data_IF_864515248818
#
_entry.id   IF_864515248818
#
_cell.length_a   1.000
_cell.length_b   1.000
_cell.length_c   1.000
_cell.angle_alpha   90.00
_cell.angle_beta   90.00
_cell.angle_gamma   90.00
#
_symmetry.space_group_name_H-M   'P 1'
#
loop_
_entity.id
_entity.type
_entity.pdbx_description
1 polymer ?
#
# COMPACT_ATOMS: atom_id res chain seq x y z
N UNK A 1 70.90 -22.47 5.77
CA UNK A 1 69.82 -21.09 5.93
C UNK A 1 68.29 -21.49 6.24
N UNK A 2 67.36 -21.07 7.45
CA UNK A 2 66.32 -21.63 7.80
C UNK A 2 65.08 -20.56 7.93
N UNK A 3 64.17 -21.12 6.75
CA UNK A 3 62.83 -20.19 6.98
C UNK A 3 61.82 -20.18 8.00
N UNK A 4 62.30 -18.83 8.67
CA UNK A 4 61.32 -18.43 9.56
C UNK A 4 59.85 -18.29 8.90
N UNK A 5 58.88 -19.20 9.17
CA UNK A 5 57.54 -19.17 9.07
C UNK A 5 56.98 -17.88 10.15
N UNK A 6 56.13 -16.81 9.05
CA UNK A 6 55.41 -15.86 10.12
C UNK A 6 53.99 -16.30 10.45
N UNK A 7 53.96 -16.37 11.78
CA UNK A 7 52.13 -16.72 12.19
C UNK A 7 51.76 -15.45 12.44
N UNK A 8 50.70 -15.71 11.51
CA UNK A 8 49.81 -14.54 11.80
C UNK A 8 49.12 -15.09 12.78
N UNK A 9 48.72 -14.47 13.67
CA UNK A 9 47.61 -14.52 14.16
C UNK A 9 46.18 -13.95 14.04
N UNK A 10 45.01 -14.42 13.82
CA UNK A 10 43.86 -14.37 13.70
C UNK A 10 43.54 -13.06 15.00
N UNK A 11 42.93 -12.36 15.02
CA UNK A 11 42.72 -11.39 16.45
C UNK A 11 40.85 -12.22 16.01
N UNK A 12 40.51 -12.24 17.33
CA UNK A 12 39.14 -12.49 17.19
C UNK A 12 37.91 -10.92 17.13
N UNK A 13 37.00 -11.06 16.03
CA UNK A 13 36.36 -9.71 15.57
C UNK A 13 35.65 -9.17 16.88
N UNK A 14 36.28 -7.82 16.69
CA UNK A 14 35.63 -6.99 18.01
C UNK A 14 34.32 -6.67 17.32
N UNK A 15 32.76 -6.98 18.00
CA UNK A 15 31.71 -6.69 17.36
C UNK A 15 31.72 -5.19 17.01
N UNK A 16 31.35 -5.14 16.11
CA UNK A 16 31.31 -3.14 14.86
C UNK A 16 31.05 -2.76 15.93
N UNK A 17 30.83 -1.61 16.01
CA UNK A 17 29.69 -0.57 16.57
C UNK A 17 29.01 -0.14 15.55
N UNK A 18 28.88 -0.73 14.44
CA UNK A 18 27.86 -0.87 13.21
C UNK A 18 26.59 -1.71 13.28
N UNK A 19 26.72 -2.81 14.55
CA UNK A 19 26.44 -4.33 14.95
C UNK A 19 25.03 -3.39 16.22
N UNK A 20 25.21 -2.42 16.64
CA UNK A 20 24.16 -1.46 17.57
C UNK A 20 23.76 -0.94 17.34
N UNK A 21 23.73 -0.71 15.79
CA UNK A 21 22.90 0.62 15.43
C UNK A 21 22.08 0.81 14.25
N UNK A 22 21.75 -0.23 13.69
CA UNK A 22 20.20 -0.29 13.02
C UNK A 22 18.99 -0.54 13.62
N UNK A 23 18.68 -0.44 14.41
CA UNK A 23 17.21 -0.33 15.35
C UNK A 23 16.15 0.27 14.42
N UNK A 24 15.16 -0.43 13.53
CA UNK A 24 13.77 0.09 13.68
C UNK A 24 13.59 1.06 14.05
N UNK A 25 13.25 2.68 14.01
CA UNK A 25 12.66 3.38 14.67
C UNK A 25 11.58 4.00 13.50
N UNK A 26 10.79 3.70 12.62
CA UNK A 26 10.11 3.98 12.11
C UNK A 26 9.48 2.64 11.72
N UNK A 27 7.92 2.60 10.89
CA UNK A 27 7.59 1.56 10.74
C UNK A 27 6.43 2.18 8.98
N UNK A 28 6.08 1.00 7.92
CA UNK A 28 5.59 1.17 7.07
C UNK A 28 4.42 0.12 6.97
N UNK A 29 3.16 0.69 6.81
CA UNK A 29 2.16 -0.50 6.90
C UNK A 29 1.32 -0.58 5.56
N UNK A 30 0.94 -1.88 5.37
CA UNK A 30 0.42 -1.56 3.81
C UNK A 30 -0.89 -1.98 4.52
N UNK A 31 -2.17 -1.56 4.15
CA UNK A 31 -3.45 -2.02 4.68
C UNK A 31 -4.09 -2.26 3.56
N UNK A 32 -4.56 -3.92 3.70
CA UNK A 32 -5.34 -4.16 2.48
C UNK A 32 -6.91 -4.67 3.21
N UNK A 33 -7.88 -3.40 3.15
CA UNK A 33 -9.13 -3.98 2.77
C UNK A 33 -9.93 -4.86 1.77
N UNK A 34 -10.48 -5.89 2.40
CA UNK A 34 -11.36 -6.69 1.71
C UNK A 34 -12.46 -6.28 0.93
N UNK A 35 -13.54 -7.14 0.01
CA UNK A 35 -14.45 -7.02 -0.53
C UNK A 35 -15.45 -6.59 0.46
N UNK A 36 -16.40 -6.02 0.10
CA UNK A 36 -17.48 -5.02 1.40
C UNK A 36 -19.13 -4.92 0.09
N UNK A 37 -20.15 -5.11 0.90
CA UNK A 37 -21.02 -4.82 0.34
C UNK A 37 -21.80 -3.11 1.38
N UNK A 38 -22.25 -1.95 0.10
CA UNK A 38 -23.10 -1.17 0.34
C UNK A 38 -24.19 -0.86 -0.16
N UNK A 39 -25.34 -0.54 0.68
CA UNK A 39 -26.76 -0.92 -0.15
C UNK A 39 -27.24 -1.75 -1.11
N UNK A 40 -26.87 -2.95 -0.78
CA UNK A 40 -26.45 -4.25 -1.49
C UNK A 40 -25.78 -4.58 -2.57
N UNK A 41 -25.49 -3.33 -2.39
CA UNK A 41 -23.95 -3.80 -3.91
C UNK A 41 -23.18 -4.08 -3.66
N UNK A 42 -22.64 -5.48 -4.26
CA UNK A 42 -21.24 -5.76 -3.75
C UNK A 42 -20.03 -5.73 -4.31
N UNK A 43 -18.78 -4.77 -3.52
CA UNK A 43 -17.81 -4.14 -4.46
C UNK A 43 -16.52 -5.27 -3.91
N UNK A 44 -16.39 -6.23 -5.25
CA UNK A 44 -15.75 -6.89 -4.73
C UNK A 44 -13.96 -6.80 -5.03
N UNK A 45 -13.85 -5.47 -5.20
CA UNK A 45 -12.47 -5.29 -5.88
C UNK A 45 -11.18 -4.81 -4.10
N UNK A 46 -12.18 -5.05 -3.55
CA UNK A 46 -11.47 -4.06 -2.02
C UNK A 46 -10.70 -2.37 -1.67
N UNK A 47 -10.10 -2.74 -1.03
CA UNK A 47 -9.33 -1.11 -1.40
C UNK A 47 -7.67 -2.07 -0.62
N UNK A 48 -6.50 -0.64 -1.14
CA UNK A 48 -5.17 -0.56 -0.37
C UNK A 48 -4.81 0.57 0.10
N UNK A 49 -4.41 0.47 1.22
CA UNK A 49 -3.58 2.32 1.35
C UNK A 49 -2.01 2.31 1.98
N UNK A 50 -1.64 2.81 2.41
CA UNK A 50 -0.43 2.83 2.79
C UNK A 50 -0.22 4.09 4.00
N UNK A 51 0.49 3.29 5.25
CA UNK A 51 0.31 4.17 6.15
C UNK A 51 1.96 4.16 6.98
N UNK A 52 1.99 5.66 6.98
CA UNK A 52 3.52 5.73 7.25
C UNK A 52 3.97 6.32 8.95
N UNK A 53 4.48 5.55 9.97
CA UNK A 53 4.66 6.05 11.41
C UNK A 53 6.21 6.15 11.63
N UNK A 54 6.61 7.32 12.23
CA UNK A 54 7.48 7.80 12.54
C UNK A 54 7.79 8.83 13.66
N UNK A 55 8.64 9.29 14.24
CA UNK A 55 8.89 10.27 15.47
C UNK A 55 7.79 11.63 15.23
N UNK A 56 6.69 11.56 15.57
CA UNK A 56 5.82 12.75 16.04
C UNK A 56 4.90 12.77 14.26
N UNK A 57 5.06 11.61 13.78
CA UNK A 57 3.60 12.01 12.54
C UNK A 57 3.15 10.46 12.06
N UNK A 58 1.91 10.23 12.20
CA UNK A 58 1.29 9.16 12.02
C UNK A 58 0.20 9.62 10.76
N UNK A 59 0.41 8.44 10.02
CA UNK A 59 0.05 9.33 8.31
C UNK A 59 -0.20 7.98 7.30
N UNK A 60 -2.17 8.32 6.74
CA UNK A 60 -2.31 7.19 6.22
C UNK A 60 -2.34 7.70 4.67
N UNK A 61 -2.10 7.30 3.60
CA UNK A 61 -2.31 7.54 2.07
C UNK A 61 -3.49 7.04 1.41
N UNK A 62 -4.37 7.44 1.28
CA UNK A 62 -5.09 6.69 0.95
C UNK A 62 -6.30 6.76 -0.72
N UNK A 63 -5.60 6.40 -1.53
CA UNK A 63 -6.06 6.42 -3.29
C UNK A 63 -7.21 6.27 -3.34
N UNK A 64 -8.15 6.84 -3.80
CA UNK A 64 -9.28 6.48 -4.51
C UNK A 64 -9.81 7.01 -5.34
N UNK A 65 -11.00 6.48 -6.11
CA UNK A 65 -11.94 7.19 -6.77
C UNK A 65 -13.10 7.70 -5.72
N UNK A 66 -12.53 8.69 -5.40
CA UNK A 66 -13.86 9.63 -4.26
C UNK A 66 -13.98 10.70 -4.88
N UNK A 67 -14.18 11.07 -5.80
CA UNK A 67 -15.30 12.43 -6.50
C UNK A 67 -16.07 12.09 -7.62
N UNK A 68 -15.64 12.62 -8.94
CA UNK A 68 -17.04 11.59 -10.06
C UNK A 68 -16.55 10.20 -10.38
N UNK A 69 -17.12 9.75 -10.43
CA UNK A 69 -16.84 8.22 -11.20
C UNK A 69 -17.95 8.31 -12.54
N UNK A 70 -16.56 7.66 -13.84
CA UNK A 70 -16.99 7.72 -14.64
C UNK A 70 -16.86 5.81 -15.70
N UNK A 71 -17.08 5.81 -16.90
CA UNK A 71 -16.55 4.94 -17.44
C UNK A 71 -17.71 3.76 -17.02
N UNK A 72 -17.33 2.43 -17.65
CA UNK A 72 -18.33 1.44 -18.01
C UNK A 72 -18.27 0.76 -16.88
N UNK A 73 -19.95 -0.06 -15.77
CA UNK A 73 -19.45 -0.48 -14.46
C UNK A 73 -19.06 0.68 -13.68
N UNK A 74 -18.82 2.20 -13.70
CA UNK A 74 -18.26 3.06 -12.71
C UNK A 74 -16.64 2.48 -12.63
N UNK A 75 -15.83 1.75 -13.96
CA UNK A 75 -14.47 1.45 -13.86
C UNK A 75 -13.55 2.45 -13.69
N UNK A 76 -13.73 3.85 -13.95
CA UNK A 76 -13.09 5.04 -13.71
C UNK A 76 -13.37 6.04 -13.09
N UNK A 77 -12.80 6.94 -12.94
CA UNK A 77 -13.08 8.22 -11.65
C UNK A 77 -12.10 9.22 -11.65
N UNK A 78 -12.02 10.20 -11.02
CA UNK A 78 -11.30 11.48 -10.32
C UNK A 78 -10.36 10.52 -9.65
N UNK A 79 -8.95 10.41 -9.60
CA UNK A 79 -8.12 10.25 -9.28
C UNK A 79 -8.04 11.22 -7.59
N UNK A 80 -8.29 10.62 -6.60
CA UNK A 80 -8.24 11.36 -5.36
C UNK A 80 -7.20 10.71 -4.35
N UNK A 81 -6.24 11.48 -4.02
CA UNK A 81 -5.41 11.07 -2.92
C UNK A 81 -6.34 11.71 -1.40
N UNK A 82 -6.31 10.91 -0.88
CA UNK A 82 -6.69 11.73 1.04
C UNK A 82 -5.47 10.96 1.30
N UNK A 83 -5.17 12.38 2.25
CA UNK A 83 -4.09 11.70 3.30
C UNK A 83 -4.91 12.09 4.95
N UNK A 84 -4.28 11.19 5.49
CA UNK A 84 -5.44 11.11 6.89
C UNK A 84 -3.88 11.12 8.09
N UNK A 85 -4.09 12.55 9.01
CA UNK A 85 -3.49 12.38 9.96
C UNK A 85 -3.84 11.62 11.67
N UNK A 86 -4.94 10.82 11.43
CA UNK A 86 -5.19 9.85 12.33
C UNK A 86 -6.03 9.01 11.80
N UNK A 87 -5.15 8.00 12.32
CA UNK A 87 -5.27 6.38 11.53
C UNK A 87 -6.45 6.23 12.04
N UNK A 88 -6.89 6.05 13.49
CA UNK A 88 -8.31 5.99 14.01
C UNK A 88 -9.37 6.37 13.17
N UNK A 89 -9.43 7.32 12.64
CA UNK A 89 -10.43 8.00 11.67
C UNK A 89 -10.87 7.34 10.76
N UNK A 90 -9.26 7.01 10.00
CA UNK A 90 -9.18 6.01 8.81
C UNK A 90 -9.79 4.63 8.60
N UNK A 91 -9.45 4.24 10.20
CA UNK A 91 -9.56 2.97 9.91
C UNK A 91 -11.10 2.56 10.38
N UNK A 92 -11.67 3.59 11.57
CA UNK A 92 -13.42 3.48 11.85
C UNK A 92 -14.38 4.02 10.35
N UNK A 93 -13.74 4.61 9.55
CA UNK A 93 -14.24 4.92 7.85
C UNK A 93 -14.10 3.60 7.13
N UNK A 94 -13.12 2.62 7.08
CA UNK A 94 -13.04 1.73 6.06
C UNK A 94 -14.08 0.35 6.86
N UNK A 95 -14.34 0.54 8.16
CA UNK A 95 -14.80 -0.62 9.29
C UNK A 95 -16.48 -0.36 9.42
N UNK A 96 -16.96 0.78 8.88
CA UNK A 96 -18.34 1.42 8.29
C UNK A 96 -18.54 0.84 7.64
N UNK A 97 -17.84 0.36 6.42
CA UNK A 97 -18.35 -0.38 5.07
C UNK A 97 -18.34 -2.07 5.36
N UNK A 98 -18.47 -2.25 6.84
CA UNK A 98 -18.53 -3.73 7.13
C UNK A 98 -17.20 -4.48 6.60
N UNK A 99 -16.45 -3.95 6.30
CA UNK A 99 -14.91 -4.52 5.56
C UNK A 99 -14.19 -5.23 6.31
N UNK A 100 -13.49 -6.02 6.92
CA UNK A 100 -12.31 -6.32 6.97
C UNK A 100 -10.95 -5.87 6.30
N UNK A 101 -10.07 -5.27 7.03
CA UNK A 101 -8.70 -4.56 6.85
C UNK A 101 -7.78 -5.20 7.33
N UNK A 102 -6.92 -5.83 6.66
CA UNK A 102 -5.72 -6.75 7.19
C UNK A 102 -4.16 -5.39 7.10
N UNK A 103 -3.74 -5.61 7.90
CA UNK A 103 -2.79 -4.57 8.06
C UNK A 103 -0.68 -5.16 8.13
N UNK A 104 -0.22 -4.70 7.74
CA UNK A 104 0.97 -5.72 7.07
C UNK A 104 1.89 -4.92 7.42
N UNK A 105 2.53 -4.86 8.55
CA UNK A 105 4.10 -3.89 9.17
C UNK A 105 5.02 -4.03 8.85
N UNK A 106 5.78 -3.02 8.26
CA UNK A 106 7.19 -3.60 7.89
C UNK A 106 8.23 -2.63 8.90
N UNK A 107 9.07 -3.20 10.04
CA UNK A 107 9.67 -1.83 10.68
C UNK A 107 10.52 -1.87 9.55
N UNK A 108 11.26 -0.77 9.88
CA UNK A 108 12.37 0.19 8.90
C UNK A 108 12.78 1.77 9.71
N UNK A 109 13.85 2.23 8.72
CA UNK A 109 14.35 3.35 9.27
C UNK A 109 13.52 4.56 9.20
N UNK A 110 14.07 6.12 10.31
CA UNK A 110 13.19 7.06 9.81
C UNK A 110 13.65 7.43 8.44
N UNK A 111 14.79 7.93 7.66
CA UNK A 111 15.09 8.31 6.62
C UNK A 111 14.02 7.24 5.50
N UNK A 112 14.03 6.03 5.58
CA UNK A 112 12.88 5.34 4.26
C UNK A 112 11.66 5.53 4.50
N UNK A 113 10.82 5.69 5.71
CA UNK A 113 9.77 6.17 6.42
C UNK A 113 9.64 7.74 5.60
N UNK A 114 10.57 8.15 5.59
CA UNK A 114 10.33 9.72 4.88
C UNK A 114 10.69 9.64 2.88
N UNK A 115 11.42 8.76 3.09
CA UNK A 115 11.06 8.19 1.41
C UNK A 115 9.70 8.22 0.99
N UNK A 116 8.97 7.42 1.67
CA UNK A 116 7.84 7.28 1.46
C UNK A 116 7.20 8.39 1.11
N UNK A 117 7.08 9.21 2.17
CA UNK A 117 6.15 10.65 2.41
C UNK A 117 6.79 11.54 1.74
N UNK A 118 7.86 11.35 1.24
CA UNK A 118 8.58 12.26 -0.14
C UNK A 118 7.50 12.47 -1.37
N UNK A 119 7.62 10.44 -1.54
CA UNK A 119 6.84 10.20 -2.84
C UNK A 119 5.77 10.85 -2.89
N UNK A 120 4.90 10.56 -2.03
CA UNK A 120 3.24 11.23 -1.71
C UNK A 120 3.21 12.90 -1.61
N UNK A 121 4.17 13.27 -1.16
CA UNK A 121 4.42 15.17 -1.11
C UNK A 121 4.71 15.18 -2.60
N UNK A 122 5.39 14.58 -3.29
CA UNK A 122 5.60 14.88 -5.13
C UNK A 122 3.99 14.56 -5.84
N UNK A 123 3.43 13.88 -5.29
CA UNK A 123 2.05 13.50 -6.11
C UNK A 123 1.12 15.12 -5.72
N UNK A 124 0.97 14.66 -4.26
CA UNK A 124 0.14 16.09 -3.18
C UNK A 124 0.46 17.51 -3.80
N UNK A 125 1.64 17.55 -4.63
CA UNK A 125 2.05 18.98 -5.55
C UNK A 125 1.83 19.20 -6.45
N UNK A 126 1.81 17.80 -7.15
CA UNK A 126 0.75 18.08 -8.32
C UNK A 126 -0.38 17.78 -8.44
N UNK A 127 -1.20 17.78 -7.64
CA UNK A 127 -2.46 17.56 -7.34
C UNK A 127 -3.23 19.01 -7.27
N UNK A 128 -4.65 18.88 -7.33
CA UNK A 128 -5.53 20.45 -7.25
C UNK A 128 -6.14 19.82 -5.56
N UNK A 129 -6.09 20.70 -4.55
CA UNK A 129 -6.80 20.62 -3.07
C UNK A 129 -8.78 20.56 -3.67
N UNK A 130 -8.87 19.69 -2.74
CA UNK A 130 -10.45 19.80 -2.80
C UNK A 130 -11.08 19.67 -1.34
N UNK A 131 -10.95 20.64 -0.63
CA UNK A 131 -11.53 21.06 0.62
C UNK A 131 -13.00 20.79 0.84
N UNK A 132 -13.95 21.15 -0.36
CA UNK A 132 -15.03 20.55 -0.20
C UNK A 132 -14.95 19.31 -0.34
N UNK A 133 -14.49 17.79 -0.37
CA UNK A 133 -14.33 16.83 -0.24
C UNK A 133 -13.62 16.81 1.07
N UNK A 134 -13.15 17.83 2.00
CA UNK A 134 -12.53 17.40 3.27
C UNK A 134 -13.50 18.02 4.58
N UNK A 135 -14.46 18.46 3.94
CA UNK A 135 -15.51 19.35 4.92
C UNK A 135 -16.09 18.41 5.83
N UNK A 136 -15.99 19.13 7.29
CA UNK A 136 -16.35 18.19 8.69
C UNK A 136 -15.39 17.00 9.26
N UNK A 137 -14.16 17.12 8.39
CA UNK A 137 -13.10 16.35 9.11
C UNK A 137 -11.16 16.89 8.61
N UNK A 138 -11.27 17.46 9.69
CA UNK A 138 -10.07 17.95 10.13
C UNK A 138 -9.04 17.41 10.11
N UNK A 139 -9.08 15.64 9.74
CA UNK A 139 -8.07 15.15 9.87
C UNK A 139 -7.86 14.60 8.55
N UNK A 140 -8.15 14.95 7.63
CA UNK A 140 -8.53 14.74 6.40
C UNK A 140 -7.99 15.35 5.30
N UNK A 141 -6.87 15.45 4.71
CA UNK A 141 -6.58 16.38 3.30
C UNK A 141 -6.61 15.49 2.32
N UNK A 142 -7.67 16.54 0.94
CA UNK A 142 -7.77 15.90 -0.37
C UNK A 142 -7.36 16.33 -1.13
N UNK A 143 -6.76 15.97 -2.10
CA UNK A 143 -6.01 16.12 -3.58
C UNK A 143 -7.05 15.52 -4.54
N UNK A 144 -7.15 15.98 -5.38
CA UNK A 144 -7.50 15.46 -6.87
C UNK A 144 -6.11 15.61 -7.75
N UNK A 145 -5.25 14.05 -8.41
CA UNK A 145 -4.50 13.97 -8.91
C UNK A 145 -4.90 14.66 -10.65
N UNK A 146 -3.78 14.86 -11.66
CA UNK A 146 -3.79 14.95 -12.90
C UNK A 146 -4.29 13.38 -13.38
N UNK A 147 -3.86 12.39 -12.97
CA UNK A 147 -3.86 11.45 -13.39
C UNK A 147 -5.35 10.56 -12.78
N UNK A 148 -6.15 10.28 -13.49
CA UNK A 148 -7.60 9.77 -13.39
C UNK A 148 -7.63 8.15 -13.00
N UNK A 149 -8.43 8.14 -11.68
CA UNK A 149 -8.10 6.64 -11.20
C UNK A 149 -8.77 5.61 -12.17
N UNK A 150 -8.28 4.46 -12.73
CA UNK A 150 -8.65 2.97 -13.29
C UNK A 150 -8.55 2.38 -12.43
N UNK A 151 -9.57 0.97 -12.02
CA UNK A 151 -9.59 0.13 -11.02
C UNK A 151 -8.96 -0.56 -11.84
N UNK A 152 -8.39 -1.13 -13.15
CA UNK A 152 -7.78 -1.89 -13.58
C UNK A 152 -6.32 -1.44 -14.13
N UNK A 153 -5.82 -0.30 -14.00
CA UNK A 153 -4.41 0.27 -14.09
C UNK A 153 -3.87 1.19 -12.66
N UNK A 154 -4.07 2.51 -12.99
CA UNK A 154 -3.85 3.02 -11.82
C UNK A 154 -5.01 3.48 -10.93
N UNK A 155 -4.39 2.35 -10.10
CA UNK A 155 -5.41 2.68 -8.43
C UNK A 155 -4.61 2.32 -7.01
N UNK A 156 -5.67 1.80 -6.45
CA UNK A 156 -5.25 2.17 -5.20
C UNK A 156 -3.75 1.28 -4.57
N UNK A 157 -4.20 -0.25 -5.04
CA UNK A 157 -3.01 -0.88 -5.09
C UNK A 157 -1.59 -0.73 -5.64
N UNK A 158 -1.79 -0.40 -6.90
CA UNK A 158 -0.36 0.10 -7.58
C UNK A 158 0.16 1.18 -7.26
N UNK A 159 -0.81 2.65 -6.67
CA UNK A 159 0.06 3.13 -5.68
C UNK A 159 0.64 3.30 -4.57
N UNK A 160 -0.07 2.18 -4.32
CA UNK A 160 0.56 1.78 -2.23
C UNK A 160 2.03 1.03 -2.22
N UNK A 161 1.50 0.34 -4.22
CA UNK A 161 3.00 -0.45 -4.16
C UNK A 161 3.91 0.66 -4.75
N UNK A 162 3.43 1.22 -5.43
CA UNK A 162 4.64 2.60 -5.87
C UNK A 162 5.36 2.94 -4.59
N UNK A 163 4.61 3.32 -3.66
CA UNK A 163 5.35 3.90 -2.34
C UNK A 163 6.04 3.10 -1.75
N UNK A 164 5.82 1.81 -1.50
CA UNK A 164 6.75 0.38 -1.28
C UNK A 164 7.80 0.74 -1.85
N UNK A 165 8.07 0.68 -3.02
CA UNK A 165 9.12 0.44 -3.87
C UNK A 165 10.25 1.29 -3.84
N UNK A 166 9.74 2.69 -3.37
CA UNK A 166 10.81 3.88 -3.10
C UNK A 166 11.54 3.05 -1.26
N UNK A 167 11.53 2.12 -0.72
CA UNK A 167 11.99 1.48 0.11
C UNK A 167 12.40 0.50 0.11
N UNK A 168 11.59 -0.55 -0.40
CA UNK A 168 11.96 -1.76 -1.24
C UNK A 168 11.45 -2.29 -2.38
N UNK A 169 12.34 -1.78 -3.38
CA UNK A 169 12.58 -2.06 -4.75
C UNK A 169 11.95 -3.64 -5.16
N UNK A 170 12.29 -4.79 -4.67
CA UNK A 170 11.68 -6.00 -4.81
C UNK A 170 10.74 -6.87 -3.97
N UNK A 171 10.05 -5.46 -3.29
CA UNK A 171 8.90 -5.72 -2.38
C UNK A 171 7.96 -6.92 -3.08
N UNK A 172 7.48 -7.10 -4.58
CA UNK A 172 6.68 -7.52 -5.34
C UNK A 172 7.23 -8.43 -6.12
N UNK A 173 8.38 -8.94 -5.69
CA UNK A 173 9.29 -9.87 -6.27
C UNK A 173 8.70 -11.23 -6.14
N UNK A 174 8.22 -11.99 -7.28
CA UNK A 174 7.46 -13.49 -7.49
C UNK A 174 6.16 -12.95 -7.06
N UNK A 175 5.74 -12.13 -7.19
CA UNK A 175 3.93 -12.00 -7.00
C UNK A 175 2.93 -12.34 -8.24
N UNK A 176 3.70 -12.48 -9.43
CA UNK A 176 3.43 -13.28 -10.75
C UNK A 176 2.65 -14.26 -10.89
N UNK A 177 2.09 -15.10 -10.39
CA UNK A 177 1.42 -16.11 -10.01
C UNK A 177 0.01 -15.76 -8.95
N UNK A 178 0.28 -14.70 -8.35
CA UNK A 178 -0.82 -14.18 -7.72
C UNK A 178 -1.59 -13.24 -8.47
N UNK A 179 -1.21 -12.83 -10.14
CA UNK A 179 -1.92 -11.92 -10.66
C UNK A 179 -3.21 -12.76 -11.47
N UNK A 180 -4.40 -13.20 -10.57
CA UNK A 180 -4.94 -13.75 -10.40
C UNK A 180 -6.78 -12.97 -10.89
N UNK A 181 -6.92 -11.93 -12.02
CA UNK A 181 -7.94 -11.39 -12.11
C UNK A 181 -9.05 -12.31 -12.15
N UNK A 182 -9.26 -13.25 -12.63
CA UNK A 182 -10.08 -14.30 -12.40
C UNK A 182 -10.92 -14.59 -11.26
N UNK A 183 -9.79 -14.44 -9.60
CA UNK A 183 -10.45 -14.73 -8.43
C UNK A 183 -11.68 -13.40 -7.79
N UNK A 184 -11.41 -12.72 -8.83
CA UNK A 184 -12.57 -11.14 -8.39
C UNK A 184 -12.93 -10.68 -9.16
N UNK A 185 -12.61 -10.60 -10.29
CA UNK A 185 -13.49 -10.02 -11.65
C UNK A 185 -14.55 -10.75 -12.11
N UNK A 186 -15.50 -10.38 -12.39
CA UNK A 186 -16.37 -11.26 -12.96
C UNK A 186 -16.29 -11.16 -14.63
N UNK A 187 -16.92 -12.32 -15.41
CA UNK A 187 -16.80 -12.30 -17.32
C UNK A 187 -16.59 -11.14 -17.69
N UNK A 188 -17.87 -10.56 -17.04
CA UNK A 188 -17.86 -9.17 -17.74
C UNK A 188 -16.74 -7.73 -17.93
N UNK A 189 -16.33 -7.82 -16.46
CA UNK A 189 -15.10 -7.21 -15.95
C UNK A 189 -14.01 -7.49 -16.71
N UNK A 190 -13.76 -8.66 -16.70
CA UNK A 190 -12.45 -9.29 -17.62
C UNK A 190 -12.64 -8.95 -18.67
N UNK A 191 -13.92 -9.10 -19.78
CA UNK A 191 -14.11 -8.80 -21.07
C UNK A 191 -13.31 -7.63 -21.28
N UNK A 192 -14.22 -6.52 -20.46
CA UNK A 192 -13.78 -5.24 -20.85
C UNK A 192 -12.34 -5.21 -20.77
N UNK A 193 -11.35 -5.68 -19.52
CA UNK A 193 -10.46 -5.82 -19.02
C UNK A 193 -9.26 -5.98 -20.33
N UNK A 194 -9.72 -6.74 -21.26
CA UNK A 194 -8.95 -7.12 -22.12
C UNK A 194 -8.76 -6.31 -23.48
N UNK A 195 -10.44 -5.46 -23.86
CA UNK A 195 -10.74 -4.81 -25.14
C UNK A 195 -10.23 -3.46 -24.58
N UNK A 196 -10.86 -2.63 -23.08
CA UNK A 196 -10.01 -1.63 -23.26
C UNK A 196 -9.06 -1.17 -22.27
N UNK A 197 -9.30 -2.20 -21.48
CA UNK A 197 -7.94 -2.25 -19.78
C UNK A 197 -6.30 -2.61 -20.70
N UNK A 198 -6.32 -2.49 -21.98
CA UNK A 198 -5.20 -3.03 -22.51
C UNK A 198 -4.60 -4.28 -22.20
N UNK A 199 -5.26 -4.85 -21.19
CA UNK A 199 -5.09 -6.61 -21.13
C UNK A 199 -4.65 -6.90 -19.39
N UNK A 200 -4.07 -7.51 -19.05
CA UNK A 200 -3.90 -8.20 -17.55
C UNK A 200 -2.31 -7.29 -17.22
N UNK A 201 -2.93 -6.25 -15.99
CA UNK A 201 -1.54 -6.04 -15.98
C UNK A 201 -0.12 -6.83 -15.58
N UNK A 202 0.98 -6.57 -15.92
CA UNK A 202 2.10 -7.38 -15.48
C UNK A 202 2.58 -7.52 -13.82
N UNK A 203 1.93 -6.77 -12.78
CA UNK A 203 2.00 -6.62 -11.41
C UNK A 203 0.93 -6.67 -10.70
N UNK A 204 0.95 -6.82 -9.56
CA UNK A 204 -0.54 -6.85 -8.52
C UNK A 204 -1.20 -5.65 -8.43
N UNK A 205 -2.39 -5.33 -9.36
CA UNK A 205 -3.17 -4.42 -9.31
C UNK A 205 -4.46 -4.49 -7.92
N UNK A 206 -5.16 -5.77 -7.79
CA UNK A 206 -6.11 -5.85 -6.98
C UNK A 206 -5.84 -6.10 -5.65
N UNK A 207 -6.30 -5.67 -4.42
CA UNK A 207 -6.45 -5.93 -3.28
C UNK A 207 -6.64 -7.06 -2.99
N UNK A 208 -7.44 -7.71 -3.26
CA UNK A 208 -7.16 -9.22 -2.91
C UNK A 208 -6.16 -10.07 -3.36
N UNK A 209 -5.84 -9.84 -4.71
CA UNK A 209 -4.38 -10.64 -5.31
C UNK A 209 -3.23 -10.11 -4.01
N UNK A 210 -3.28 -8.61 -3.59
CA UNK A 210 -1.86 -8.35 -2.96
C UNK A 210 -1.84 -8.73 -1.69
N UNK A 211 -3.12 -9.73 -1.05
CA UNK A 211 -3.21 -9.89 0.45
C UNK A 211 -2.93 -11.55 0.28
N UNK A 212 -3.35 -12.26 -0.66
CA UNK A 212 -3.02 -13.68 -0.97
C UNK A 212 -1.53 -13.68 -1.41
N UNK A 213 -0.99 -12.79 -2.25
CA UNK A 213 0.49 -12.56 -1.74
C UNK A 213 1.00 -12.39 -0.61
N UNK A 214 0.48 -11.25 0.11
CA UNK A 214 1.12 -10.75 1.36
C UNK A 214 1.22 -12.07 2.27
N UNK A 215 -0.03 -12.58 2.42
CA UNK A 215 -0.44 -14.14 3.54
C UNK A 215 0.72 -15.03 3.18
N UNK A 216 0.99 -15.62 1.56
CA UNK A 216 1.43 -16.88 1.53
C UNK A 216 3.11 -16.75 1.42
N UNK A 217 3.21 -16.03 0.36
CA UNK A 217 5.15 -15.65 -0.29
C UNK A 217 5.62 -14.40 -0.51
N UNK A 218 5.32 -13.87 0.61
CA UNK A 218 5.60 -12.04 0.31
C UNK A 218 7.75 -12.59 -0.03
N UNK A 219 7.94 -11.25 -1.21
CA UNK A 219 9.40 -11.35 -1.14
C UNK A 219 9.83 -10.49 0.27
N UNK A 220 9.49 -9.97 0.94
CA UNK A 220 9.33 -9.37 2.28
C UNK A 220 8.45 -9.42 3.48
N UNK A 221 8.65 -10.45 4.41
CA UNK A 221 7.59 -11.00 5.50
C UNK A 221 7.82 -9.48 6.24
N UNK A 222 6.54 -9.46 6.63
CA UNK A 222 5.64 -8.28 7.49
C UNK A 222 6.30 -8.79 9.32
N UNK A 223 6.73 -7.91 9.60
CA UNK A 223 6.87 -8.38 11.13
C UNK A 223 6.04 -8.45 12.18
N UNK A 224 4.60 -7.78 11.78
CA UNK A 224 3.25 -8.26 12.58
C UNK A 224 1.95 -8.02 11.33
N UNK A 225 1.21 -8.51 11.69
CA UNK A 225 0.09 -8.72 10.91
C UNK A 225 -1.34 -8.27 11.81
N UNK A 226 -1.90 -7.79 11.59
CA UNK A 226 -3.48 -7.04 12.24
C UNK A 226 -4.59 -7.18 11.33
N UNK A 227 -5.61 -7.54 12.06
CA UNK A 227 -6.86 -7.97 11.56
C UNK A 227 -7.51 -6.50 12.02
N UNK A 228 -8.48 -5.51 11.37
CA UNK A 228 -8.96 -4.04 11.85
C UNK A 228 -10.72 -4.42 11.41
N UNK A 229 -12.06 -4.57 11.92
CA UNK A 229 -13.26 -4.62 11.97
C UNK A 229 -13.04 -6.37 12.43
N UNK A 230 -14.48 -6.83 12.58
CA UNK A 230 -15.08 -7.74 12.08
C UNK A 230 -15.59 -7.92 11.06
N UNK A 231 -15.55 -9.54 10.73
CA UNK A 231 -16.93 -10.48 10.08
C UNK A 231 -17.95 -10.29 11.26
N UNK A 232 -18.65 -8.96 10.49
CA UNK A 232 -20.33 -9.02 10.78
C UNK A 232 -20.86 -10.65 10.96
N UNK A 233 -21.73 -10.49 12.33
CA UNK A 233 -22.60 -11.72 12.36
C UNK A 233 -23.06 -12.05 11.72
#
# INVERSE_FOLDING_TARGET
>A
MADKQLQTKTVESKKSVVDDKLKPDAEIHVLVGGPYKLDGEEHRYGHTALRVIRKGADVTFDFGRYGRVTGDFGAEGEGILRVWSNFDKYIASENALGRLTTEYTYPVLEYQAKAVENFFDGIEKQGKARPELQRGRPELKVFQLNTNYHALRYNCTTLSLDGMHTVFPNFENGSTSFIAPEEVLTWGERATMKTVGGGTPSRIFLPANLKNFLDKQPAIKPANVINHGGRGK
#
